data_IF_999896284108
#
_entry.id   IF_999896284108
#
_cell.length_a   1.000
_cell.length_b   1.000
_cell.length_c   1.000
_cell.angle_alpha   90.00
_cell.angle_beta   90.00
_cell.angle_gamma   90.00
#
_symmetry.space_group_name_H-M   'P 1'
#
loop_
_entity.id
_entity.type
_entity.pdbx_description
1 polymer ?
#
# COMPACT_ATOMS: atom_id res chain seq x y z
N UNK A 1 -19.82 67.69 -20.24
CA UNK A 1 -19.15 66.46 -21.38
C UNK A 1 -17.98 65.72 -20.93
N UNK A 2 -17.19 66.15 -20.84
CA UNK A 2 -15.16 65.48 -20.74
C UNK A 2 -15.91 64.78 -19.54
N UNK A 3 -16.10 65.04 -18.33
CA UNK A 3 -16.43 64.69 -17.05
C UNK A 3 -17.40 63.64 -16.97
N UNK A 4 -18.06 63.19 -18.11
CA UNK A 4 -18.96 61.62 -18.03
C UNK A 4 -17.84 60.53 -18.82
N UNK A 5 -17.37 61.42 -19.69
CA UNK A 5 -16.04 60.61 -21.03
C UNK A 5 -15.06 59.74 -19.73
N UNK A 6 -14.68 60.58 -18.71
CA UNK A 6 -12.99 60.36 -17.54
C UNK A 6 -13.88 59.48 -16.66
N UNK A 7 -15.45 59.38 -16.42
CA UNK A 7 -15.97 58.70 -15.58
C UNK A 7 -16.36 56.91 -16.19
N UNK A 8 -16.50 57.04 -17.41
CA UNK A 8 -16.16 55.71 -18.04
C UNK A 8 -15.26 55.23 -18.57
N UNK A 9 -14.13 56.17 -18.83
CA UNK A 9 -13.12 55.33 -18.75
C UNK A 9 -12.34 55.34 -17.71
N UNK A 10 -12.41 55.62 -16.36
CA UNK A 10 -12.75 54.64 -14.99
C UNK A 10 -13.06 53.62 -14.66
N UNK A 11 -14.07 53.64 -15.26
CA UNK A 11 -14.96 52.39 -14.83
C UNK A 11 -14.30 51.75 -15.45
N UNK A 12 -14.11 51.79 -17.21
CA UNK A 12 -13.87 50.73 -18.29
C UNK A 12 -12.55 49.80 -17.66
N UNK A 13 -11.50 51.09 -17.51
CA UNK A 13 -10.50 50.58 -16.55
C UNK A 13 -10.19 49.89 -14.86
N UNK A 14 -11.56 49.93 -14.38
CA UNK A 14 -11.83 49.18 -13.60
C UNK A 14 -11.93 48.36 -13.15
N UNK A 15 -12.97 47.86 -14.81
CA UNK A 15 -13.60 46.29 -15.04
C UNK A 15 -12.43 45.47 -15.90
N UNK A 16 -11.41 45.61 -16.11
CA UNK A 16 -10.20 45.02 -17.07
C UNK A 16 -9.94 44.29 -16.46
N UNK A 17 -10.02 42.97 -15.62
CA UNK A 17 -9.40 42.02 -14.70
C UNK A 17 -8.55 41.34 -15.61
N UNK A 18 -7.08 41.23 -15.58
CA UNK A 18 -5.71 41.28 -16.20
C UNK A 18 -6.15 39.82 -16.70
N UNK A 19 -5.64 39.25 -18.01
CA UNK A 19 -6.04 37.55 -18.35
C UNK A 19 -4.48 36.35 -16.75
N UNK A 20 -3.55 37.58 -16.32
CA UNK A 20 -3.09 36.81 -15.33
C UNK A 20 -4.43 36.71 -14.13
N UNK A 21 -4.86 37.92 -13.74
CA UNK A 21 -5.61 37.59 -12.01
C UNK A 21 -7.05 36.26 -12.62
N UNK A 22 -7.65 36.50 -14.01
CA UNK A 22 -8.85 35.30 -14.45
C UNK A 22 -7.53 34.05 -13.97
N UNK A 23 -6.72 33.68 -14.27
CA UNK A 23 -5.54 32.14 -14.49
C UNK A 23 -5.73 32.44 -13.41
N UNK A 24 -5.34 33.37 -12.26
CA UNK A 24 -5.25 32.94 -10.98
C UNK A 24 -6.06 32.99 -10.05
N UNK A 25 -7.08 33.36 -10.04
CA UNK A 25 -8.68 32.73 -9.94
C UNK A 25 -9.27 31.24 -10.24
N UNK A 26 -8.93 30.97 -11.52
CA UNK A 26 -9.23 30.12 -11.82
C UNK A 26 -8.16 28.69 -11.52
N UNK A 27 -6.89 29.30 -11.12
CA UNK A 27 -6.28 28.13 -10.35
C UNK A 27 -6.40 28.31 -9.04
N UNK A 28 -7.00 28.88 -8.54
CA UNK A 28 -6.69 29.08 -6.89
C UNK A 28 -8.47 28.22 -6.55
N UNK A 29 -9.70 28.63 -7.56
CA UNK A 29 -10.74 27.56 -7.55
C UNK A 29 -10.68 26.25 -7.97
N UNK A 30 -9.32 26.17 -8.76
CA UNK A 30 -9.36 24.48 -8.85
C UNK A 30 -8.57 24.03 -7.51
N UNK A 31 -6.74 24.67 -6.83
CA UNK A 31 -7.21 23.79 -5.97
C UNK A 31 -7.87 23.40 -4.55
N UNK A 32 -8.86 24.41 -4.36
CA UNK A 32 -9.74 24.40 -3.71
C UNK A 32 -11.31 23.49 -4.10
N UNK A 33 -11.25 22.98 -5.21
CA UNK A 33 -12.59 21.84 -5.26
C UNK A 33 -11.30 20.52 -5.46
N UNK A 34 -10.59 20.62 -5.82
CA UNK A 34 -9.30 19.27 -5.84
C UNK A 34 -9.03 19.11 -4.54
N UNK A 35 -8.52 19.88 -3.27
CA UNK A 35 -8.31 19.83 -2.33
C UNK A 35 -10.07 18.90 -1.52
N UNK A 36 -10.72 19.09 -1.89
CA UNK A 36 -12.18 18.50 -1.36
C UNK A 36 -12.07 17.50 -2.38
N UNK A 37 -11.52 16.86 -3.03
CA UNK A 37 -11.61 15.13 -3.60
C UNK A 37 -10.51 14.67 -3.12
N UNK A 38 -10.81 14.29 -1.50
CA UNK A 38 -10.17 13.30 -1.30
C UNK A 38 -10.46 11.72 -1.57
N UNK A 39 -9.79 11.15 -2.42
CA UNK A 39 -10.04 9.54 -2.99
C UNK A 39 -8.37 8.96 -2.60
N UNK A 40 -8.77 8.34 -1.40
CA UNK A 40 -7.65 7.55 -1.27
C UNK A 40 -6.93 6.80 -2.70
N UNK A 41 -6.02 6.92 -2.38
CA UNK A 41 -5.34 5.51 -3.41
C UNK A 41 -5.80 4.24 -2.72
N UNK A 42 -5.81 2.72 -3.63
CA UNK A 42 -6.86 1.68 -3.14
C UNK A 42 -5.33 0.95 -3.24
N UNK A 43 -5.43 -0.12 -2.45
CA UNK A 43 -4.57 -1.48 -2.16
C UNK A 43 -5.65 -2.92 -3.08
N UNK A 44 -5.73 -3.72 -3.73
CA UNK A 44 -6.17 -4.67 -3.95
C UNK A 44 -5.65 -6.09 -3.66
N UNK A 45 -6.05 -6.51 -2.07
CA UNK A 45 -5.63 -7.89 -2.20
C UNK A 45 -6.52 -8.88 -2.42
N UNK A 46 -6.07 -10.25 -3.10
CA UNK A 46 -6.56 -11.08 -3.57
C UNK A 46 -5.60 -12.66 -3.84
N UNK A 47 -6.05 -13.73 -4.33
CA UNK A 47 -5.66 -14.52 -5.23
C UNK A 47 -5.59 -14.39 -6.75
N UNK A 48 -5.82 -15.48 -7.46
CA UNK A 48 -5.53 -15.96 -8.78
C UNK A 48 -7.16 -14.92 -9.39
N UNK A 49 -8.06 -14.37 -9.16
CA UNK A 49 -8.99 -13.76 -9.32
C UNK A 49 -8.59 -12.40 -8.98
N UNK A 50 -8.15 -11.83 -7.83
CA UNK A 50 -7.78 -10.24 -7.76
C UNK A 50 -6.59 -10.41 -9.00
N UNK A 51 -5.42 -11.13 -9.21
CA UNK A 51 -4.24 -11.09 -10.24
C UNK A 51 -4.81 -10.87 -11.32
N UNK A 52 -6.13 -11.93 -11.78
CA UNK A 52 -6.75 -11.45 -13.53
C UNK A 52 -5.73 -11.52 -14.23
N UNK A 53 -6.20 -11.08 -15.07
CA UNK A 53 -5.25 -10.74 -16.84
C UNK A 53 -5.30 -9.80 -17.46
N UNK A 54 -4.25 -8.96 -17.12
CA UNK A 54 -3.62 -7.32 -17.83
C UNK A 54 -4.74 -6.83 -17.91
N UNK A 55 -5.56 -6.20 -18.69
CA UNK A 55 -6.36 -4.56 -18.61
C UNK A 55 -8.02 -5.01 -18.38
N UNK A 56 -8.19 -6.56 -17.91
CA UNK A 56 -9.16 -7.35 -17.48
C UNK A 56 -9.36 -7.23 -15.98
N UNK A 57 -8.35 -7.42 -14.98
CA UNK A 57 -8.30 -8.04 -13.88
C UNK A 57 -8.97 -6.31 -13.29
N UNK A 58 -9.78 -6.93 -11.67
CA UNK A 58 -10.67 -6.04 -11.17
C UNK A 58 -9.84 -4.90 -11.05
N UNK A 59 -8.62 -4.50 -10.71
CA UNK A 59 -7.96 -3.33 -10.28
C UNK A 59 -7.55 -2.73 -11.58
N UNK A 60 -7.31 -3.24 -12.50
CA UNK A 60 -7.45 -2.54 -13.67
C UNK A 60 -8.88 -1.68 -14.04
N UNK A 61 -10.21 -2.48 -13.91
CA UNK A 61 -11.49 -2.40 -14.06
C UNK A 61 -11.89 -0.68 -13.01
N UNK A 62 -11.45 -1.05 -11.88
CA UNK A 62 -11.38 -0.57 -10.69
C UNK A 62 -11.28 0.94 -11.04
N UNK A 63 -10.09 0.81 -11.57
CA UNK A 63 -9.22 2.28 -11.94
C UNK A 63 -10.07 3.32 -12.95
N UNK A 64 -10.26 2.48 -13.93
CA UNK A 64 -10.88 2.91 -14.99
C UNK A 64 -12.03 3.38 -14.59
N UNK A 65 -13.27 2.77 -13.89
CA UNK A 65 -14.67 3.52 -13.38
C UNK A 65 -14.09 4.33 -12.77
N UNK A 66 -13.57 4.57 -11.53
CA UNK A 66 -13.54 5.27 -10.74
C UNK A 66 -12.73 6.90 -11.87
N UNK A 67 -11.59 6.45 -12.97
CA UNK A 67 -11.31 7.66 -13.91
C UNK A 67 -12.67 8.21 -14.72
N UNK A 68 -13.33 7.14 -15.06
CA UNK A 68 -14.16 7.41 -15.89
C UNK A 68 -15.50 8.34 -15.52
N UNK A 69 -15.81 7.93 -14.13
CA UNK A 69 -16.92 8.60 -13.43
C UNK A 69 -16.57 9.44 -12.76
N UNK A 70 -15.69 9.35 -11.86
CA UNK A 70 -15.63 10.62 -10.93
C UNK A 70 -14.89 11.88 -11.54
N UNK A 71 -13.58 11.22 -12.45
CA UNK A 71 -12.73 12.54 -13.02
C UNK A 71 -13.51 12.94 -14.30
N UNK A 72 -14.15 11.94 -15.48
CA UNK A 72 -14.68 12.77 -16.59
C UNK A 72 -15.66 13.79 -16.28
N UNK A 73 -16.75 13.01 -15.11
CA UNK A 73 -17.65 14.23 -14.62
C UNK A 73 -17.47 16.04 -14.58
N UNK A 74 -16.22 15.83 -13.77
CA UNK A 74 -15.54 16.78 -13.03
C UNK A 74 -15.12 17.61 -14.23
N UNK A 75 -14.27 16.79 -15.13
CA UNK A 75 -13.54 17.48 -16.19
C UNK A 75 -14.66 17.98 -17.22
N UNK A 76 -15.39 17.30 -17.50
CA UNK A 76 -17.14 18.28 -18.39
C UNK A 76 -17.54 19.48 -17.50
N UNK A 77 -17.76 19.27 -16.01
CA UNK A 77 -18.13 20.47 -15.36
C UNK A 77 -17.22 22.10 -15.41
N UNK A 78 -16.26 21.82 -15.83
CA UNK A 78 -15.05 22.03 -15.93
C UNK A 78 -14.66 22.99 -17.12
N UNK A 79 -14.35 21.90 -18.67
CA UNK A 79 -14.43 22.32 -19.57
C UNK A 79 -15.54 23.57 -20.66
N UNK A 80 -16.47 23.55 -19.30
CA UNK A 80 -17.14 24.66 -19.55
C UNK A 80 -17.31 26.00 -19.41
N UNK A 81 -16.20 26.12 -18.25
CA UNK A 81 -15.61 27.32 -17.87
C UNK A 81 -14.65 27.89 -18.40
N UNK A 82 -13.64 26.31 -18.59
CA UNK A 82 -11.65 26.75 -18.65
C UNK A 82 -11.52 25.92 -19.93
N UNK A 83 -11.43 26.59 -21.15
CA UNK A 83 -10.70 26.51 -22.06
C UNK A 83 -8.82 26.56 -22.15
N UNK A 84 -8.17 24.99 -21.39
CA UNK A 84 -7.03 25.24 -21.32
C UNK A 84 -6.53 23.84 -21.34
N UNK A 85 -6.09 22.99 -22.38
CA UNK A 85 -5.42 21.68 -22.62
C UNK A 85 -4.36 21.14 -22.02
N UNK A 86 -4.10 21.82 -20.64
CA UNK A 86 -2.53 22.17 -19.49
C UNK A 86 -2.78 21.61 -18.39
N UNK A 87 -3.96 20.94 -18.02
CA UNK A 87 -4.31 20.33 -16.68
C UNK A 87 -3.94 18.83 -16.68
N UNK A 88 -3.27 18.95 -15.64
CA UNK A 88 -3.29 17.02 -15.48
C UNK A 88 -4.47 17.06 -14.55
N UNK A 89 -5.30 15.60 -14.64
CA UNK A 89 -6.03 15.40 -14.34
C UNK A 89 -5.87 14.66 -12.68
N UNK A 90 -6.52 14.77 -11.55
CA UNK A 90 -5.84 13.77 -10.49
C UNK A 90 -5.71 12.18 -10.63
N UNK A 91 -4.97 11.41 -10.79
CA UNK A 91 -4.52 10.55 -10.78
C UNK A 91 -4.80 9.18 -9.76
N UNK A 92 -5.71 8.26 -9.54
CA UNK A 92 -5.82 7.53 -8.26
C UNK A 92 -5.19 6.33 -8.91
N UNK A 93 -3.99 6.16 -7.65
CA UNK A 93 -3.41 4.50 -7.59
C UNK A 93 -4.01 4.00 -7.35
N UNK A 94 -4.10 2.42 -8.15
CA UNK A 94 -4.99 1.17 -7.69
C UNK A 94 -3.90 0.25 -8.07
N UNK A 95 -2.96 -0.25 -6.80
CA UNK A 95 -2.25 -1.16 -6.44
C UNK A 95 -3.27 -2.73 -6.47
N UNK A 96 -2.34 -3.61 -7.38
CA UNK A 96 -2.93 -4.71 -7.65
C UNK A 96 -2.31 -5.68 -6.74
N UNK A 97 -2.25 -6.20 -5.82
CA UNK A 97 -1.63 -7.13 -4.91
C UNK A 97 -1.62 -8.83 -5.16
N UNK A 98 -2.89 -9.04 -6.30
CA UNK A 98 -2.95 -10.60 -6.42
C UNK A 98 -2.15 -11.35 -6.83
N UNK A 99 -2.24 -12.26 -6.29
CA UNK A 99 -1.36 -12.79 -6.93
C UNK A 99 -1.85 -14.93 -7.35
N UNK A 100 -1.56 -15.20 -8.43
CA UNK A 100 -2.20 -16.25 -8.59
C UNK A 100 -2.03 -17.57 -8.06
N UNK A 101 -2.70 -18.48 -7.12
CA UNK A 101 -2.41 -19.55 -6.34
C UNK A 101 -1.91 -19.65 -4.92
N UNK A 102 -2.27 -18.26 -4.27
CA UNK A 102 -2.07 -17.93 -2.85
C UNK A 102 -3.18 -18.19 -2.55
N UNK A 103 -2.66 -18.73 -0.91
CA UNK A 103 -4.09 -18.57 -0.21
C UNK A 103 -3.92 -17.29 1.11
N UNK A 104 -5.56 -18.01 1.46
CA UNK A 104 -5.70 -16.69 2.59
C UNK A 104 -4.47 -16.60 3.32
N UNK A 105 -3.87 -17.65 3.66
CA UNK A 105 -2.62 -17.30 4.87
C UNK A 105 -1.43 -16.54 4.14
N UNK A 106 -1.08 -17.01 2.97
CA UNK A 106 0.10 -16.39 2.04
C UNK A 106 -0.52 -14.46 1.85
N UNK A 107 -1.64 -14.32 2.19
CA UNK A 107 -2.12 -12.68 1.79
C UNK A 107 -2.18 -12.02 3.05
N UNK A 108 -2.36 -13.16 4.60
CA UNK A 108 -2.53 -11.90 5.93
C UNK A 108 -1.33 -11.36 6.09
N UNK A 109 0.25 -12.65 5.55
CA UNK A 109 1.37 -12.03 5.88
C UNK A 109 2.02 -10.90 5.26
N UNK A 110 1.79 -10.94 3.68
CA UNK A 110 2.06 -10.38 2.68
C UNK A 110 1.07 -8.84 2.91
N UNK A 111 -0.67 -8.15 3.56
CA UNK A 111 -0.86 -7.35 4.41
C UNK A 111 -0.24 -7.19 5.64
N UNK A 112 0.63 -7.66 6.19
CA UNK A 112 0.96 -7.51 7.63
C UNK A 112 0.05 -8.07 8.88
N UNK A 113 -0.70 -8.91 8.74
CA UNK A 113 -1.69 -9.52 9.63
C UNK A 113 -0.78 -10.28 10.30
N UNK A 114 -0.49 -11.41 9.73
CA UNK A 114 0.00 -12.27 10.28
C UNK A 114 1.48 -12.25 10.15
N UNK A 115 2.45 -12.55 10.53
CA UNK A 115 3.65 -12.13 11.02
C UNK A 115 4.49 -13.35 9.98
N UNK A 116 5.58 -12.76 9.61
CA UNK A 116 6.26 -13.92 8.84
C UNK A 116 7.54 -14.52 9.75
N UNK A 117 7.89 -15.71 9.72
CA UNK A 117 9.38 -15.88 10.77
C UNK A 117 10.11 -16.95 9.79
N UNK A 118 11.22 -16.98 10.30
CA UNK A 118 12.13 -18.15 10.19
C UNK A 118 11.88 -19.34 10.42
N UNK A 119 11.53 -20.56 9.22
CA UNK A 119 11.14 -21.55 9.86
C UNK A 119 12.60 -22.29 10.55
N UNK A 120 13.54 -22.45 10.13
CA UNK A 120 14.60 -22.81 10.44
C UNK A 120 15.97 -21.82 11.43
N UNK A 121 16.66 -21.86 11.93
CA UNK A 121 17.76 -21.44 12.45
C UNK A 121 19.05 -21.30 11.02
N UNK A 122 19.34 -20.07 10.52
CA UNK A 122 20.01 -20.06 9.67
C UNK A 122 21.71 -19.00 9.83
N UNK A 123 22.84 -19.18 8.98
CA UNK A 123 23.68 -18.00 8.95
C UNK A 123 24.18 -17.19 7.89
N UNK A 124 23.77 -15.68 7.97
CA UNK A 124 23.72 -15.26 6.53
C UNK A 124 25.07 -14.85 6.74
N UNK A 125 25.94 -15.18 5.65
CA UNK A 125 27.19 -14.60 5.26
C UNK A 125 27.64 -13.34 5.21
N UNK A 126 28.93 -13.36 5.06
CA UNK A 126 29.57 -11.86 5.37
C UNK A 126 29.12 -11.52 3.75
N UNK A 127 29.60 -11.90 3.07
CA UNK A 127 29.22 -11.80 1.36
C UNK A 127 28.29 -11.40 0.90
N UNK A 128 27.48 -11.33 0.16
CA UNK A 128 26.18 -11.25 -0.75
C UNK A 128 25.92 -12.60 -1.34
N UNK A 129 26.62 -13.59 -0.50
CA UNK A 129 25.76 -15.03 -1.52
C UNK A 129 24.54 -15.10 -0.71
N UNK A 130 23.69 -16.17 -1.35
CA UNK A 130 22.55 -16.40 -0.96
C UNK A 130 22.75 -17.40 -0.17
N UNK A 131 21.55 -17.31 0.84
CA UNK A 131 21.42 -18.11 2.01
C UNK A 131 19.95 -18.66 1.85
N UNK A 132 19.40 -20.00 2.09
CA UNK A 132 18.33 -20.81 1.95
C UNK A 132 17.49 -20.38 3.03
N UNK A 133 16.66 -20.04 2.85
CA UNK A 133 15.77 -19.60 4.13
C UNK A 133 14.18 -20.89 3.69
N UNK A 134 13.62 -20.75 5.22
CA UNK A 134 12.12 -21.46 5.12
C UNK A 134 11.42 -20.31 6.11
N UNK A 135 9.88 -20.41 5.88
CA UNK A 135 9.09 -19.62 5.98
C UNK A 135 8.10 -20.08 6.69
N UNK A 136 7.39 -19.44 8.09
CA UNK A 136 6.23 -19.80 8.91
C UNK A 136 5.50 -18.91 9.19
N UNK A 137 4.33 -18.90 9.52
CA UNK A 137 3.67 -17.76 9.92
C UNK A 137 3.53 -18.14 11.67
N UNK A 138 3.29 -17.04 12.14
CA UNK A 138 2.36 -17.13 13.77
C UNK A 138 1.28 -17.88 14.08
N UNK A 139 0.57 -17.85 13.23
CA UNK A 139 -0.18 -19.25 13.62
C UNK A 139 -0.07 -20.52 12.92
N UNK A 140 0.82 -20.99 11.87
CA UNK A 140 1.62 -22.23 11.99
C UNK A 140 2.36 -22.52 13.02
N UNK A 141 3.42 -21.32 13.55
CA UNK A 141 4.33 -21.74 15.14
C UNK A 141 3.44 -22.31 15.70
N UNK A 142 2.32 -21.63 16.41
CA UNK A 142 1.60 -22.38 17.54
C UNK A 142 0.87 -23.56 17.00
N UNK A 143 0.42 -23.89 15.87
CA UNK A 143 -0.07 -25.46 15.80
C UNK A 143 1.43 -26.79 15.19
N UNK A 144 2.56 -26.03 14.81
CA UNK A 144 3.18 -27.14 14.14
C UNK A 144 4.67 -26.76 14.47
N UNK A 145 5.30 -28.20 14.54
CA UNK A 145 6.73 -28.18 14.66
C UNK A 145 7.27 -28.34 12.88
N UNK A 146 7.97 -27.24 12.77
CA UNK A 146 8.66 -27.08 11.16
C UNK A 146 9.85 -27.97 10.72
N UNK A 147 10.47 -28.60 11.92
CA UNK A 147 11.23 -30.04 11.72
C UNK A 147 10.44 -31.13 11.56
N UNK A 148 9.06 -31.29 11.88
CA UNK A 148 8.21 -32.79 11.63
C UNK A 148 7.14 -32.52 10.16
N UNK A 149 6.94 -31.44 10.18
CA UNK A 149 5.93 -30.75 9.24
C UNK A 149 6.47 -30.04 7.79
N UNK A 150 7.24 -30.65 7.33
CA UNK A 150 7.61 -28.98 6.29
C UNK A 150 7.31 -29.03 5.38
N UNK A 151 5.86 -29.84 4.92
CA UNK A 151 4.98 -29.90 3.47
C UNK A 151 3.91 -28.77 4.51
N UNK A 152 4.07 -28.22 5.63
CA UNK A 152 2.49 -27.33 5.74
C UNK A 152 3.23 -25.99 6.08
N UNK A 153 4.63 -26.08 5.73
CA UNK A 153 5.17 -24.46 5.56
C UNK A 153 4.44 -23.28 4.95
N UNK A 154 4.89 -22.05 4.97
CA UNK A 154 4.22 -20.88 3.88
C UNK A 154 4.82 -21.09 2.67
N UNK A 155 4.37 -21.37 2.00
CA UNK A 155 4.60 -21.23 0.23
C UNK A 155 3.92 -19.99 -0.64
N UNK A 156 4.53 -19.30 -1.05
CA UNK A 156 4.00 -17.99 -1.54
C UNK A 156 4.19 -18.35 -3.52
N UNK A 157 3.22 -18.24 -3.99
CA UNK A 157 3.29 -18.79 -5.48
C UNK A 157 4.24 -17.62 -6.46
N UNK A 158 4.61 -18.84 -7.19
CA UNK A 158 6.23 -18.25 -8.21
C UNK A 158 5.69 -16.98 -9.02
N UNK A 159 4.59 -16.25 -8.87
CA UNK A 159 4.49 -15.13 -10.02
C UNK A 159 5.92 -14.52 -9.46
N UNK A 160 6.54 -13.90 -10.86
CA UNK A 160 8.08 -13.34 -11.12
C UNK A 160 8.11 -11.66 -10.26
N UNK A 161 6.34 -11.76 -9.58
CA UNK A 161 6.55 -10.32 -8.60
C UNK A 161 5.85 -11.08 -7.75
N UNK A 162 5.45 -11.71 -6.54
CA UNK A 162 5.28 -11.53 -5.48
C UNK A 162 6.80 -10.67 -4.85
N UNK A 163 6.25 -9.80 -5.30
CA UNK A 163 7.15 -8.08 -4.67
C UNK A 163 6.96 -7.99 -2.84
N UNK A 164 8.36 -8.87 -2.24
CA UNK A 164 7.69 -8.46 -0.72
C UNK A 164 8.33 -7.24 -0.38
N UNK A 165 8.81 -6.56 -2.02
CA UNK A 165 9.96 -4.95 -1.42
C UNK A 165 11.17 -5.68 -0.79
N UNK A 166 11.59 -4.42 -0.03
CA UNK A 166 12.65 -4.65 1.02
C UNK A 166 11.94 -5.71 1.95
N UNK A 167 13.41 -6.37 1.98
CA UNK A 167 12.94 -7.58 3.27
C UNK A 167 14.53 -7.37 4.12
N UNK A 168 14.05 -7.62 5.35
CA UNK A 168 15.19 -7.65 6.56
C UNK A 168 14.58 -8.99 7.62
N UNK A 169 15.32 -9.39 8.01
CA UNK A 169 15.85 -10.65 9.05
C UNK A 169 17.04 -10.32 9.85
N UNK A 170 16.54 -10.24 10.85
CA UNK A 170 17.74 -9.89 12.14
C UNK A 170 18.33 -8.62 12.06
N UNK A 171 17.23 -7.09 11.07
CA UNK A 171 18.18 -5.92 11.35
C UNK A 171 18.91 -6.05 9.53
N UNK A 172 19.34 -7.37 9.05
CA UNK A 172 19.66 -7.27 8.10
C UNK A 172 18.86 -6.76 6.38
N UNK A 173 19.41 -5.93 5.83
CA UNK A 173 18.66 -5.36 4.46
C UNK A 173 18.64 -6.69 3.35
N UNK A 174 17.59 -7.25 2.94
CA UNK A 174 17.81 -7.90 1.63
C UNK A 174 16.97 -7.92 0.67
N UNK A 175 17.19 -9.08 -0.21
CA UNK A 175 15.72 -9.30 -0.43
C UNK A 175 15.74 -10.92 -0.85
N UNK A 176 14.35 -11.64 -0.67
CA UNK A 176 13.78 -12.71 -1.25
C UNK A 176 13.90 -12.81 -2.39
N UNK A 177 14.50 -14.26 -2.62
CA UNK A 177 14.80 -14.66 -4.12
C UNK A 177 13.92 -16.10 -4.28
N UNK A 178 13.32 -16.97 -5.40
CA UNK A 178 13.08 -17.98 -5.42
C UNK A 178 13.78 -18.91 -6.08
N UNK A 179 14.59 -19.92 -5.62
CA UNK A 179 16.09 -20.69 -6.39
C UNK A 179 15.35 -21.45 -7.22
N UNK A 180 15.79 -21.85 -8.47
CA UNK A 180 15.14 -22.78 -9.38
C UNK A 180 14.45 -23.96 -9.77
N UNK A 181 14.47 -24.53 -8.14
CA UNK A 181 14.49 -26.01 -8.04
C UNK A 181 12.68 -26.09 -8.25
N UNK A 182 11.42 -25.38 -8.20
CA UNK A 182 10.35 -25.41 -8.13
C UNK A 182 9.85 -26.31 -9.32
N UNK A 183 10.25 -25.71 -10.58
CA UNK A 183 9.86 -26.93 -12.07
C UNK A 183 10.02 -28.58 -11.33
N UNK A 184 11.15 -29.00 -11.10
CA UNK A 184 11.47 -30.30 -11.03
C UNK A 184 10.97 -30.64 -9.46
N UNK A 185 10.60 -30.42 -8.64
CA UNK A 185 10.11 -30.49 -7.28
C UNK A 185 9.36 -30.15 -6.67
N UNK A 186 7.71 -29.42 -7.08
CA UNK A 186 7.24 -29.46 -5.87
C UNK A 186 7.02 -28.48 -4.65
N UNK A 187 8.24 -28.12 -4.49
CA UNK A 187 8.62 -27.50 -3.56
C UNK A 187 9.39 -26.30 -3.63
N UNK A 188 8.80 -25.10 -3.53
CA UNK A 188 10.12 -23.63 -3.78
C UNK A 188 10.84 -23.83 -2.62
N UNK A 189 12.06 -23.28 -2.65
CA UNK A 189 13.34 -22.99 -2.07
C UNK A 189 13.38 -21.55 -2.27
N UNK A 190 13.25 -20.87 -0.96
CA UNK A 190 13.36 -19.18 -1.29
C UNK A 190 15.04 -19.14 -0.73
N UNK A 191 15.48 -18.15 -1.29
CA UNK A 191 17.01 -17.37 -0.57
C UNK A 191 17.22 -15.97 -0.07
N UNK A 192 17.68 -15.54 0.59
CA UNK A 192 17.52 -14.61 1.23
C UNK A 192 18.96 -14.11 0.85
N UNK A 193 19.16 -12.60 0.02
CA UNK A 193 20.58 -12.36 -0.33
C UNK A 193 20.07 -10.82 -0.19
N UNK A 194 21.37 -10.60 1.10
CA UNK A 194 22.34 -9.69 1.43
C UNK A 194 22.21 -8.74 0.68
N UNK A 195 22.18 -7.63 0.45
CA UNK A 195 22.09 -6.20 -0.59
C UNK A 195 23.52 -5.76 0.15
N UNK A 196 24.40 -5.48 0.87
CA UNK A 196 25.28 -4.97 1.25
C UNK A 196 26.25 -6.09 1.77
N UNK A 197 27.41 -6.19 1.60
CA UNK A 197 28.63 -7.04 2.81
C UNK A 197 28.50 -6.28 3.81
N UNK A 198 28.60 -7.31 5.07
CA UNK A 198 28.90 -6.92 6.54
C UNK A 198 29.21 -8.64 7.59
N UNK A 199 28.72 -8.54 8.49
CA UNK A 199 29.78 -9.49 9.30
C UNK A 199 28.43 -10.64 8.84
N UNK A 200 29.14 -12.12 9.51
CA UNK A 200 28.36 -13.46 9.24
C UNK A 200 27.30 -13.44 10.68
N UNK A 201 26.21 -13.32 10.34
CA UNK A 201 25.06 -13.12 11.42
C UNK A 201 24.27 -14.67 11.23
N UNK A 202 24.50 -15.46 12.99
CA UNK A 202 23.64 -16.26 12.93
C UNK A 202 22.26 -15.76 13.13
N UNK A 203 21.20 -16.06 12.62
CA UNK A 203 19.55 -15.74 12.83
C UNK A 203 18.94 -17.19 13.96
N UNK A 204 18.59 -17.04 14.76
CA UNK A 204 17.46 -17.91 15.24
C UNK A 204 16.43 -18.47 14.26
N UNK A 205 15.74 -19.57 14.47
CA UNK A 205 14.37 -20.09 14.04
C UNK A 205 13.69 -19.09 14.92
N UNK A 206 12.13 -19.09 14.29
CA UNK A 206 11.48 -17.89 14.54
C UNK A 206 11.44 -16.73 14.99
N UNK A 207 13.28 -16.31 14.43
CA UNK A 207 13.37 -14.75 13.83
C UNK A 207 12.47 -14.34 13.07
N UNK A 208 11.75 -12.99 13.19
CA UNK A 208 10.91 -12.50 12.42
C UNK A 208 11.39 -11.96 10.98
N UNK A 209 10.59 -11.63 9.64
CA UNK A 209 11.06 -11.08 8.59
C UNK A 209 10.29 -10.19 8.03
N UNK A 210 10.83 -9.24 8.11
CA UNK A 210 9.86 -7.65 8.02
C UNK A 210 10.10 -7.58 6.31
N UNK A 211 9.38 -7.43 5.98
CA UNK A 211 8.68 -7.10 4.34
C UNK A 211 8.05 -5.76 4.33
N UNK A 212 8.63 -4.83 3.47
CA UNK A 212 8.13 -4.04 3.34
C UNK A 212 6.16 -3.67 2.74
N UNK A 213 5.72 -4.86 1.91
CA UNK A 213 4.12 -4.65 1.34
C UNK A 213 3.65 -4.64 3.12
N UNK A 214 3.73 -5.31 3.92
CA UNK A 214 3.04 -4.98 5.51
C UNK A 214 2.84 -3.86 5.73
N UNK A 215 4.08 -2.79 5.47
CA UNK A 215 3.59 -1.53 5.71
C UNK A 215 3.40 -0.47 4.45
N UNK A 216 3.83 -0.76 4.12
CA UNK A 216 3.52 0.56 2.33
C UNK A 216 2.21 0.96 1.87
N UNK A 217 1.25 0.11 2.16
CA UNK A 217 0.10 0.41 2.12
C UNK A 217 -1.20 0.80 2.94
N UNK A 218 -0.32 1.50 4.53
CA UNK A 218 -1.18 1.89 5.30
C UNK A 218 -1.63 2.62 4.90
N UNK A 219 -3.10 3.89 4.96
CA UNK A 219 -3.48 4.44 4.64
C UNK A 219 -4.22 4.56 3.01
N UNK A 220 -3.71 3.20 2.32
CA UNK A 220 -4.55 2.85 0.61
C UNK A 220 -6.13 2.29 1.76
N UNK A 221 -7.43 2.61 0.55
CA UNK A 221 -8.73 1.95 0.93
C UNK A 221 -8.35 0.55 0.35
N UNK A 222 -8.75 -0.41 1.24
CA UNK A 222 -7.85 -1.72 0.58
C UNK A 222 -9.86 -2.55 0.07
N UNK A 223 -9.01 -2.95 -1.13
CA UNK A 223 -10.30 -3.80 -1.72
C UNK A 223 -9.87 -5.30 -1.92
N UNK A 224 -11.10 -6.61 -0.83
CA UNK A 224 -10.49 -7.91 -0.61
C UNK A 224 -11.54 -8.56 -1.91
N UNK A 225 -10.74 -9.13 -2.72
CA UNK A 225 -11.82 -10.26 -3.43
C UNK A 225 -10.58 -11.74 -3.66
N UNK A 226 -11.28 -12.83 -3.16
CA UNK A 226 -10.81 -14.02 -3.43
C UNK A 226 -11.51 -14.57 -4.30
N UNK A 227 -11.15 -16.13 -4.66
CA UNK A 227 -11.58 -17.52 -5.04
C UNK A 227 -12.08 -18.21 -4.09
N UNK A 228 -13.06 -18.97 -3.99
CA UNK A 228 -13.04 -19.73 -2.74
C UNK A 228 -12.07 -20.76 -2.62
N UNK A 229 -11.51 -20.46 -1.64
CA UNK A 229 -10.83 -21.24 -0.89
C UNK A 229 -11.21 -23.09 -0.29
N UNK A 230 -10.75 -23.90 -1.12
CA UNK A 230 -11.48 -25.22 -0.65
C UNK A 230 -11.45 -25.85 0.44
N UNK A 231 -11.01 -25.30 1.25
CA UNK A 231 -10.57 -26.09 2.57
C UNK A 231 -11.19 -25.21 3.58
N UNK A 232 -11.59 -24.18 3.77
CA UNK A 232 -11.67 -22.95 5.00
C UNK A 232 -13.19 -22.85 5.13
N UNK A 233 -13.54 -22.83 6.25
CA UNK A 233 -14.49 -22.51 7.06
C UNK A 233 -15.26 -21.17 6.23
N UNK A 234 -16.65 -21.03 6.53
CA UNK A 234 -17.06 -19.41 6.47
C UNK A 234 -16.85 -18.45 7.43
N UNK A 235 -16.72 -19.40 8.78
CA UNK A 235 -16.29 -18.46 9.95
C UNK A 235 -14.68 -18.42 10.23
N UNK A 236 -13.96 -19.15 9.46
CA UNK A 236 -12.98 -18.54 9.27
C UNK A 236 -12.36 -17.71 8.23
N UNK A 237 -12.68 -17.53 7.29
CA UNK A 237 -13.01 -16.32 6.46
C UNK A 237 -13.16 -15.26 7.04
N UNK A 238 -14.64 -15.46 7.65
CA UNK A 238 -14.63 -14.04 8.57
C UNK A 238 -13.68 -13.56 8.99
N UNK A 239 -13.04 -14.52 9.99
CA UNK A 239 -12.19 -14.39 10.77
C UNK A 239 -10.95 -13.51 10.25
N UNK A 240 -10.82 -14.28 9.21
CA UNK A 240 -9.57 -13.64 8.23
C UNK A 240 -9.43 -12.07 7.62
N UNK A 241 -11.36 -12.35 7.03
CA UNK A 241 -11.25 -10.49 6.70
C UNK A 241 -11.32 -9.54 7.91
N UNK A 242 -12.07 -9.80 9.11
CA UNK A 242 -11.95 -9.01 9.77
C UNK A 242 -10.55 -8.80 10.29
N UNK A 243 -9.80 -9.71 10.28
CA UNK A 243 -8.39 -9.39 10.67
C UNK A 243 -7.62 -7.98 10.02
N UNK A 244 -8.41 -8.38 8.48
CA UNK A 244 -7.76 -7.68 7.36
C UNK A 244 -8.19 -6.54 7.42
N UNK A 245 -9.46 -6.21 7.20
CA UNK A 245 -10.16 -4.45 7.47
C UNK A 245 -9.70 -4.12 8.92
N UNK A 246 -9.15 -4.48 9.89
CA UNK A 246 -9.27 -4.01 11.45
C UNK A 246 -7.28 -3.29 11.07
N UNK A 247 -6.71 -4.38 10.13
CA UNK A 247 -5.43 -3.61 9.92
C UNK A 247 -5.32 -2.22 8.93
N UNK A 248 -6.59 -2.50 8.19
CA UNK A 248 -6.25 -1.02 7.56
C UNK A 248 -7.47 -0.06 7.87
N UNK A 249 -8.54 -0.28 8.98
CA UNK A 249 -9.14 0.43 9.99
C UNK A 249 -8.73 1.60 10.97
N UNK A 250 -7.03 1.35 11.42
CA UNK A 250 -6.55 2.13 12.32
C UNK A 250 -6.47 3.44 11.53
N UNK A 251 -6.98 4.23 11.88
CA UNK A 251 -6.84 5.68 11.32
C UNK A 251 -5.67 6.39 12.81
N UNK A 252 -5.17 5.72 13.64
CA UNK A 252 -4.44 6.56 14.27
C UNK A 252 -2.90 7.06 14.12
N UNK A 253 -2.89 8.36 13.54
CA UNK A 253 -2.15 9.41 14.05
C UNK A 253 -1.87 9.08 15.15
N UNK A 254 -0.71 9.13 15.69
CA UNK A 254 -0.14 8.60 17.39
C UNK A 254 -0.56 9.67 17.77
N UNK A 255 -1.65 10.19 18.89
CA UNK A 255 -1.98 11.32 19.91
C UNK A 255 -0.83 12.03 20.22
N UNK A 256 -0.05 12.91 19.93
CA UNK A 256 0.48 13.46 20.60
C UNK A 256 0.13 13.44 21.87
N UNK A 257 0.94 13.34 23.06
CA UNK A 257 1.17 12.98 24.30
C UNK A 257 0.26 14.33 24.80
N UNK A 258 -0.96 14.98 25.75
CA UNK A 258 -1.28 16.08 25.83
C UNK A 258 -0.56 16.21 27.30
N UNK A 259 0.23 15.54 28.52
CA UNK A 259 1.38 16.04 29.69
C UNK A 259 2.29 17.54 29.26
N UNK A 260 2.06 17.70 27.65
CA UNK A 260 2.52 19.16 27.76
C UNK A 260 1.67 20.55 28.07
N UNK A 261 0.72 20.47 28.89
CA UNK A 261 -0.07 21.90 29.30
C UNK A 261 -0.70 21.38 30.59
N UNK A 262 0.09 21.20 31.46
CA UNK A 262 0.11 21.83 32.85
C UNK A 262 1.48 22.09 33.43
N UNK A 263 1.88 23.19 33.50
CA UNK A 263 3.34 23.57 34.21
C UNK A 263 3.20 25.60 34.00
N UNK A 264 1.96 26.04 34.24
CA UNK A 264 1.94 27.73 34.27
C UNK A 264 1.06 27.80 34.84
N UNK A 265 0.45 27.57 36.42
CA UNK A 265 -0.26 28.70 37.03
C UNK A 265 -0.36 28.25 38.80
N UNK A 266 0.93 28.35 39.29
CA UNK A 266 0.83 28.82 40.83
C UNK A 266 2.29 29.44 41.22
N UNK A 267 2.05 30.81 40.88
CA UNK A 267 2.83 32.05 41.67
C UNK A 267 2.23 32.96 41.79
N UNK A 268 1.44 33.33 43.01
CA UNK A 268 1.31 34.32 43.76
C UNK A 268 -0.03 34.22 44.37
N UNK A 269 -0.17 33.68 45.75
CA UNK A 269 -0.68 34.67 47.26
C UNK A 269 -0.09 33.49 48.60
N UNK A 270 1.18 34.03 48.85
CA UNK A 270 1.52 34.05 50.07
C UNK A 270 2.35 34.55 50.91
#
# INVERSE_FOLDING_TARGET
QEERYAVLQMQAAASEETEVEKLEKQTDIYDKLYSQIDVNDFICWGDSAMAGNGSRALPAVLKKVIEDNLFSSLKKSFSRVLDTDEYTTPSVKVNNMGVTGEGMRQILVRAGVNIMETGESITIPWGTEPVTVRFMDDEAWDRLDPKKNPDEQLKFARQKTVDFGKVYIDGIRGSLVTTDTWFDSGHPQYAFVRKEEGDSTYVRSGTEIEIETATRYLGDTPVFFFENDSGRSIDGFVTDIEKLVNRYAIDEVPETDPSEETSQEEEKEN
#
